data_IF_946216008805
#
_entry.id   IF_946216008805
#
_cell.length_a   1.000
_cell.length_b   1.000
_cell.length_c   1.000
_cell.angle_alpha   90.00
_cell.angle_beta   90.00
_cell.angle_gamma   90.00
#
_symmetry.space_group_name_H-M   'P 1'
#
loop_
_entity.id
_entity.type
_entity.pdbx_description
1 polymer ?
#
# COMPACT_ATOMS: atom_id res chain seq x y z
N UNK A 1 -0.44 -16.53 -21.99
CA UNK A 1 -0.83 -15.54 -20.27
C UNK A 1 -0.43 -13.99 -20.90
N UNK A 2 -1.69 -14.06 -20.04
CA UNK A 2 -1.49 -11.68 -19.71
C UNK A 2 -0.07 -11.84 -19.07
N UNK A 3 0.21 -10.49 -19.60
CA UNK A 3 1.23 -10.18 -19.06
C UNK A 3 0.78 -9.00 -17.82
N UNK A 4 0.71 -9.43 -17.05
CA UNK A 4 0.27 -8.46 -15.66
C UNK A 4 1.32 -7.59 -15.03
N UNK A 5 2.45 -7.88 -15.56
CA UNK A 5 3.70 -7.23 -14.99
C UNK A 5 3.26 -5.70 -15.75
N UNK A 6 2.99 -5.60 -17.36
CA UNK A 6 2.83 -4.70 -18.04
C UNK A 6 1.95 -3.87 -17.78
N UNK A 7 0.24 -4.50 -17.01
CA UNK A 7 -0.68 -4.00 -17.26
C UNK A 7 -0.71 -3.11 -15.58
N UNK A 8 -0.07 -3.86 -14.82
CA UNK A 8 0.81 -3.35 -13.43
C UNK A 8 1.27 -1.68 -12.83
N UNK A 9 2.04 -1.36 -14.14
CA UNK A 9 2.55 0.12 -14.93
C UNK A 9 1.40 1.28 -14.56
N UNK A 10 0.73 0.42 -15.11
CA UNK A 10 -0.83 1.63 -15.85
C UNK A 10 -2.07 1.29 -14.87
N UNK A 11 -1.96 0.06 -14.16
CA UNK A 11 -2.96 -0.24 -13.16
C UNK A 11 -2.99 1.00 -11.69
N UNK A 12 -2.17 1.10 -11.39
CA UNK A 12 -2.17 2.59 -10.36
C UNK A 12 -3.03 3.41 -11.04
N UNK A 13 -2.78 4.12 -12.41
CA UNK A 13 -3.15 5.19 -12.86
C UNK A 13 -4.67 4.94 -12.96
N UNK A 14 -5.28 4.35 -13.46
CA UNK A 14 -6.22 3.88 -13.86
C UNK A 14 -7.59 3.18 -12.62
N UNK A 15 -6.57 2.80 -11.58
CA UNK A 15 -7.43 3.12 -10.23
C UNK A 15 -7.35 4.62 -9.08
N UNK A 16 -7.29 5.65 -9.72
CA UNK A 16 -6.90 6.94 -9.12
C UNK A 16 -5.80 6.92 -8.34
N UNK A 17 -4.64 6.19 -8.90
CA UNK A 17 -3.23 6.59 -8.95
C UNK A 17 -2.22 6.96 -7.10
N UNK A 18 -1.62 7.86 -7.14
CA UNK A 18 -1.31 8.18 -6.14
C UNK A 18 -1.78 8.81 -5.52
N UNK A 19 -2.81 9.70 -5.65
CA UNK A 19 -4.06 10.25 -4.74
C UNK A 19 -4.71 9.66 -3.91
N UNK A 20 -5.07 8.21 -4.61
CA UNK A 20 -6.00 7.05 -3.67
C UNK A 20 -5.33 6.65 -3.15
N UNK A 21 -3.42 6.46 -2.94
CA UNK A 21 -2.98 5.64 -2.23
C UNK A 21 -2.59 6.36 -1.16
N UNK A 22 -2.60 7.80 -1.40
CA UNK A 22 -2.02 8.59 -0.60
C UNK A 22 -3.59 9.04 1.22
N UNK A 23 -4.92 9.10 0.23
CA UNK A 23 -6.25 8.64 0.73
C UNK A 23 -6.62 7.31 1.75
N UNK A 24 -6.15 6.57 1.07
CA UNK A 24 -6.02 4.97 1.66
C UNK A 24 -4.89 5.19 3.04
N UNK A 25 -3.65 5.50 2.42
CA UNK A 25 -2.94 5.63 3.81
C UNK A 25 -3.12 6.25 5.13
N UNK A 26 -3.67 7.85 4.82
CA UNK A 26 -4.10 8.52 5.47
C UNK A 26 -5.31 7.66 6.32
N UNK A 27 -6.11 7.21 6.01
CA UNK A 27 -7.42 6.53 6.23
C UNK A 27 -6.85 5.52 7.46
N UNK A 28 -6.14 4.80 6.79
CA UNK A 28 -5.28 3.32 7.54
C UNK A 28 -4.79 3.91 8.81
N UNK A 29 -3.76 4.96 8.54
CA UNK A 29 -2.86 5.71 9.45
C UNK A 29 -4.05 6.53 10.54
N UNK A 30 -5.05 6.80 10.50
CA UNK A 30 -6.16 7.48 11.22
C UNK A 30 -6.38 5.86 12.09
N UNK A 31 -6.90 5.37 12.05
CA UNK A 31 -7.60 3.88 12.82
C UNK A 31 -5.91 3.50 13.70
N UNK A 32 -5.08 3.46 13.13
CA UNK A 32 -4.41 2.80 14.42
C UNK A 32 -4.21 3.29 15.70
N UNK A 33 -4.29 2.88 16.72
CA UNK A 33 -3.59 2.91 18.13
C UNK A 33 -2.21 3.63 18.13
N UNK A 34 -1.94 4.64 18.86
CA UNK A 34 -0.50 5.18 19.19
C UNK A 34 0.57 4.24 19.83
N UNK A 35 0.39 2.94 20.29
CA UNK A 35 1.13 2.16 20.32
C UNK A 35 1.60 1.02 19.34
N UNK A 36 0.94 1.12 18.25
CA UNK A 36 1.18 0.35 17.28
C UNK A 36 2.43 0.21 16.42
N UNK A 37 2.88 -0.85 16.63
CA UNK A 37 4.74 -0.30 16.17
C UNK A 37 5.26 -1.86 14.88
N UNK A 38 3.88 -2.36 14.26
CA UNK A 38 4.14 -3.30 13.65
C UNK A 38 2.43 -3.20 12.52
N UNK A 39 2.51 -3.24 11.40
CA UNK A 39 1.59 -3.44 10.44
C UNK A 39 1.79 -4.47 9.21
N UNK A 40 0.63 -5.70 9.22
CA UNK A 40 1.07 -6.43 7.96
C UNK A 40 0.29 -5.95 7.11
N UNK A 41 0.69 -5.61 5.82
CA UNK A 41 -0.43 -5.43 4.69
C UNK A 41 -0.87 -6.40 3.68
N UNK A 42 -2.05 -6.99 3.60
CA UNK A 42 -2.33 -8.50 2.73
C UNK A 42 -2.73 -7.66 1.51
N UNK A 43 -2.25 -8.53 0.48
CA UNK A 43 -2.70 -8.36 -0.56
C UNK A 43 -1.66 -7.05 -1.29
N UNK A 44 -1.07 -6.30 -1.00
CA UNK A 44 -0.40 -5.28 -1.47
C UNK A 44 -0.17 -4.92 -2.64
N UNK A 45 -0.21 -5.78 -3.47
CA UNK A 45 -0.03 -5.60 -4.86
C UNK A 45 1.15 -5.05 -5.08
N UNK A 46 1.50 -4.08 -6.14
CA UNK A 46 2.40 -3.05 -6.05
C UNK A 46 3.26 -2.29 -5.65
N UNK A 47 2.52 -2.42 -3.85
CA UNK A 47 3.21 -1.89 -2.82
C UNK A 47 3.07 -0.61 -2.62
N UNK A 48 2.42 0.27 -3.56
CA UNK A 48 2.18 1.38 -3.62
C UNK A 48 1.46 2.38 -2.48
N UNK A 49 0.56 1.30 -1.83
CA UNK A 49 0.20 2.12 -0.60
C UNK A 49 0.31 1.77 1.04
N UNK A 50 1.19 0.28 0.86
CA UNK A 50 2.71 -0.08 1.92
C UNK A 50 3.02 1.35 2.08
N UNK A 51 4.39 1.66 0.75
CA UNK A 51 5.03 2.43 1.20
C UNK A 51 4.27 3.82 1.40
N UNK A 52 3.21 4.35 0.97
CA UNK A 52 2.77 5.23 1.60
C UNK A 52 2.38 5.54 3.46
N UNK A 53 1.61 4.26 3.70
CA UNK A 53 1.52 4.27 4.94
C UNK A 53 2.64 3.70 5.81
N UNK A 54 3.78 3.26 5.19
CA UNK A 54 5.15 3.34 5.52
C UNK A 54 5.82 5.19 6.16
N UNK A 55 5.46 5.77 4.67
CA UNK A 55 6.26 7.02 4.80
C UNK A 55 5.21 8.14 5.97
N UNK A 56 4.13 7.60 6.00
CA UNK A 56 3.56 8.32 6.81
C UNK A 56 3.56 8.54 8.71
N UNK A 57 4.22 7.24 8.89
CA UNK A 57 4.24 7.18 10.33
C UNK A 57 5.62 6.58 10.57
N UNK A 58 6.82 7.20 10.67
CA UNK A 58 8.60 7.01 11.06
C UNK A 58 7.94 6.90 12.45
N UNK A 59 8.55 5.13 12.11
CA UNK A 59 8.89 4.56 13.44
C UNK A 59 7.98 3.02 13.29
N UNK A 60 6.69 3.01 12.16
CA UNK A 60 5.53 2.36 11.95
C UNK A 60 6.39 1.09 11.49
N UNK A 61 7.00 -0.26 11.66
CA UNK A 61 6.99 -1.17 10.46
C UNK A 61 6.29 -1.96 9.98
N UNK A 62 6.77 -1.61 8.50
CA UNK A 62 4.98 -1.90 7.65
C UNK A 62 5.90 -3.26 7.12
N UNK A 63 4.89 -4.24 6.48
CA UNK A 63 4.90 -5.42 6.08
C UNK A 63 4.21 -5.41 4.91
N UNK A 64 4.33 -5.67 3.35
CA UNK A 64 3.47 -6.27 2.48
C UNK A 64 3.66 -7.70 2.27
N UNK A 65 2.66 -8.11 2.10
CA UNK A 65 2.31 -9.67 1.51
C UNK A 65 1.72 -10.18 0.27
N UNK A 66 1.83 -10.30 -0.61
CA UNK A 66 1.15 -10.66 -1.98
C UNK A 66 0.94 -12.08 -2.72
N UNK A 67 -0.30 -12.63 -3.47
CA UNK A 67 -0.01 -13.91 -4.03
C UNK A 67 0.17 -13.70 -4.87
N UNK A 68 0.37 -12.63 -5.97
CA UNK A 68 1.04 -12.40 -7.43
C UNK A 68 2.41 -12.63 -7.41
N UNK A 69 2.93 -13.66 -7.58
CA UNK A 69 4.42 -14.02 -7.78
C UNK A 69 4.26 -14.60 -9.53
#
# INVERSE_FOLDING_TARGET
>A
MLDYNHEATVYDDTRGGLPRAEAAAAAVLGLLPDAVRSLLDIGCGTGLVTGRIAAGRPGLRVTGSDAAH
#
